data_IF_013110755457
#
_entry.id   IF_013110755457
#
_cell.length_a   1.000
_cell.length_b   1.000
_cell.length_c   1.000
_cell.angle_alpha   90.00
_cell.angle_beta   90.00
_cell.angle_gamma   90.00
#
_symmetry.space_group_name_H-M   'P 1'
#
loop_
_entity.id
_entity.type
_entity.pdbx_description
1 polymer ?
#
# COMPACT_ATOMS: atom_id res chain seq x y z
N UNK A 1 -31.74 22.73 -48.29
CA UNK A 1 -30.51 23.73 -48.26
C UNK A 1 -29.33 23.17 -48.04
N UNK A 2 -28.41 23.19 -48.79
CA UNK A 2 -27.33 22.50 -48.56
C UNK A 2 -26.13 23.20 -48.19
N UNK A 3 -25.57 22.82 -46.73
CA UNK A 3 -24.10 23.64 -46.15
C UNK A 3 -23.55 22.94 -46.64
N UNK A 4 -22.07 23.67 -47.51
CA UNK A 4 -20.91 23.32 -48.20
C UNK A 4 -19.96 23.71 -46.91
N UNK A 5 -19.11 22.20 -46.20
CA UNK A 5 -17.92 22.65 -45.65
C UNK A 5 -16.84 22.91 -46.44
N UNK A 6 -16.59 24.29 -46.46
CA UNK A 6 -14.87 24.99 -46.41
C UNK A 6 -14.19 25.61 -45.87
N UNK A 7 -13.49 25.06 -44.80
CA UNK A 7 -12.50 25.50 -44.57
C UNK A 7 -11.29 25.93 -44.73
N UNK A 8 -10.23 26.21 -44.90
CA UNK A 8 -8.93 26.79 -45.94
C UNK A 8 -7.67 26.39 -45.17
N UNK A 9 -7.09 25.22 -45.90
CA UNK A 9 -6.10 25.50 -46.17
C UNK A 9 -5.29 25.15 -44.41
N UNK A 10 -5.42 23.24 -44.45
CA UNK A 10 -4.36 23.07 -43.18
C UNK A 10 -2.68 23.19 -43.71
N UNK A 11 -1.96 24.22 -42.76
CA UNK A 11 -1.03 24.48 -43.20
C UNK A 11 -0.06 23.47 -42.09
N UNK A 12 0.70 22.17 -42.95
CA UNK A 12 1.22 21.59 -42.05
C UNK A 12 2.80 22.25 -41.52
N UNK A 13 2.91 22.18 -40.26
CA UNK A 13 3.50 22.79 -39.38
C UNK A 13 5.22 22.17 -40.31
N UNK A 14 5.98 23.06 -40.50
CA UNK A 14 7.73 22.20 -41.19
C UNK A 14 8.21 21.24 -40.17
N UNK A 15 9.04 20.88 -40.35
CA UNK A 15 9.61 19.58 -39.73
C UNK A 15 10.76 19.94 -38.59
N UNK A 16 10.42 21.42 -37.98
CA UNK A 16 11.17 21.70 -37.28
C UNK A 16 10.27 22.35 -35.86
N UNK A 17 9.01 22.64 -36.08
CA UNK A 17 8.50 23.64 -35.43
C UNK A 17 7.51 23.02 -33.90
N UNK A 18 8.06 21.95 -33.56
CA UNK A 18 8.11 21.17 -32.29
C UNK A 18 8.96 21.81 -31.17
N UNK A 19 8.59 22.40 -29.93
CA UNK A 19 9.35 22.71 -28.50
C UNK A 19 9.51 21.54 -28.48
N UNK A 20 11.42 21.38 -28.32
CA UNK A 20 11.58 20.50 -27.93
C UNK A 20 12.02 20.54 -26.62
N UNK A 21 10.67 19.91 -26.25
CA UNK A 21 10.22 19.41 -24.77
C UNK A 21 11.50 18.62 -24.06
N UNK A 22 12.57 19.35 -22.90
CA UNK A 22 13.49 18.56 -22.48
C UNK A 22 13.25 17.32 -21.99
N UNK A 23 13.42 16.50 -23.69
CA UNK A 23 13.35 14.70 -22.95
C UNK A 23 14.02 14.43 -21.80
N UNK A 24 12.99 14.11 -20.63
CA UNK A 24 13.03 13.99 -19.75
C UNK A 24 14.51 12.81 -19.49
N UNK A 25 15.07 13.05 -18.79
CA UNK A 25 16.21 12.11 -19.01
C UNK A 25 16.00 10.70 -18.34
N UNK A 26 15.98 9.80 -19.32
CA UNK A 26 15.45 8.45 -19.61
C UNK A 26 16.68 7.80 -19.07
N UNK A 27 17.33 7.99 -18.39
CA UNK A 27 18.12 6.88 -17.35
C UNK A 27 17.16 5.67 -17.19
N UNK A 28 17.56 4.73 -18.50
CA UNK A 28 16.87 2.93 -17.94
C UNK A 28 16.31 2.73 -16.79
N UNK A 29 14.92 2.75 -16.21
CA UNK A 29 15.12 2.40 -14.80
C UNK A 29 15.66 0.98 -14.28
N UNK A 30 16.28 0.98 -13.38
CA UNK A 30 16.62 -0.25 -12.94
C UNK A 30 15.65 -1.28 -12.91
N UNK A 31 15.66 -2.29 -13.77
CA UNK A 31 14.59 -3.29 -13.60
C UNK A 31 14.20 -4.22 -12.81
N UNK A 32 15.28 -4.60 -12.05
CA UNK A 32 15.09 -4.86 -10.31
C UNK A 32 14.09 -4.12 -9.47
N UNK A 33 15.25 -2.82 -9.69
CA UNK A 33 14.10 -2.16 -8.58
C UNK A 33 12.29 -1.31 -9.08
N UNK A 34 12.20 -1.60 -10.27
CA UNK A 34 10.77 -1.28 -10.62
C UNK A 34 9.74 -2.87 -10.00
N UNK A 35 10.53 -3.99 -10.33
CA UNK A 35 10.63 -4.98 -9.88
C UNK A 35 10.19 -5.00 -8.54
N UNK A 36 10.76 -4.55 -7.53
CA UNK A 36 10.55 -4.20 -5.92
C UNK A 36 9.36 -3.48 -6.01
N UNK A 37 9.58 -2.04 -6.38
CA UNK A 37 8.04 -1.06 -6.42
C UNK A 37 6.62 -1.52 -7.21
N UNK A 38 7.12 -2.76 -8.14
CA UNK A 38 5.61 -3.32 -8.26
C UNK A 38 5.05 -4.30 -7.39
N UNK A 39 5.99 -4.89 -7.07
CA UNK A 39 5.70 -5.95 -5.80
C UNK A 39 5.07 -5.16 -4.75
N UNK A 40 5.69 -4.24 -4.05
CA UNK A 40 5.52 -3.46 -2.94
C UNK A 40 3.85 -3.07 -3.15
N UNK A 41 3.81 -2.35 -4.39
CA UNK A 41 2.51 -2.10 -5.16
C UNK A 41 1.40 -2.55 -4.40
N UNK A 42 1.73 -4.10 -5.34
CA UNK A 42 0.81 -5.11 -4.98
C UNK A 42 0.32 -5.30 -3.96
N UNK A 43 1.11 -5.55 -2.77
CA UNK A 43 1.23 -5.74 -1.30
C UNK A 43 0.00 -4.53 -0.58
N UNK A 44 0.77 -3.18 -0.85
CA UNK A 44 -0.05 -2.30 -0.07
C UNK A 44 -1.07 -2.59 -0.52
N UNK A 45 -1.82 -2.59 -1.88
CA UNK A 45 -2.99 -2.72 -2.15
C UNK A 45 -3.60 -3.83 -1.73
N UNK A 46 -3.19 -4.74 -1.39
CA UNK A 46 -3.80 -5.94 -0.58
C UNK A 46 -3.79 -5.95 0.79
N UNK A 47 -3.28 -5.19 1.25
CA UNK A 47 -3.00 -4.81 2.79
C UNK A 47 -4.13 -3.73 3.10
N UNK A 48 -4.43 -2.57 2.39
CA UNK A 48 -5.22 -1.77 2.07
C UNK A 48 -6.77 -2.43 2.26
N UNK A 49 -6.69 -3.19 1.26
CA UNK A 49 -8.07 -3.78 0.71
C UNK A 49 -8.75 -4.89 1.98
N UNK A 50 -7.52 -5.54 2.54
CA UNK A 50 -7.86 -5.97 3.51
C UNK A 50 -7.94 -5.31 5.04
N UNK A 51 -7.79 -4.89 5.25
CA UNK A 51 -7.96 -4.02 5.97
C UNK A 51 -9.58 -2.83 6.18
N UNK A 52 -9.48 -2.61 5.15
CA UNK A 52 -10.67 -2.54 4.93
C UNK A 52 -11.90 -3.81 5.04
N UNK A 53 -11.98 -4.96 4.41
CA UNK A 53 -12.77 -5.88 4.77
C UNK A 53 -12.89 -6.52 6.52
N UNK A 54 -11.55 -6.24 7.11
CA UNK A 54 -11.84 -6.33 8.77
C UNK A 54 -12.29 -5.51 9.43
N UNK A 55 -11.96 -4.25 8.69
CA UNK A 55 -13.18 -2.75 9.25
C UNK A 55 -14.83 -3.43 9.06
N UNK A 56 -14.64 -3.87 8.31
CA UNK A 56 -16.47 -4.53 7.63
C UNK A 56 -17.27 -5.18 8.47
N UNK A 57 -15.98 -6.30 8.84
CA UNK A 57 -16.20 -7.48 9.36
C UNK A 57 -16.42 -7.25 11.11
N UNK A 58 -15.20 -5.71 11.94
CA UNK A 58 -15.77 -5.35 12.88
C UNK A 58 -16.98 -4.78 13.04
N UNK A 59 -17.03 -4.06 12.01
CA UNK A 59 -18.45 -3.08 12.10
C UNK A 59 -19.85 -4.12 12.13
N UNK A 60 -20.00 -5.14 11.74
CA UNK A 60 -20.80 -6.52 11.66
C UNK A 60 -20.64 -7.39 13.36
N UNK A 61 -19.87 -7.06 13.76
CA UNK A 61 -19.50 -7.82 15.32
C UNK A 61 -19.93 -6.75 16.33
N UNK A 62 -20.16 -5.11 15.47
CA UNK A 62 -20.23 -4.30 16.73
C UNK A 62 -18.96 -3.99 17.86
N UNK A 63 -17.74 -4.19 17.16
CA UNK A 63 -16.04 -3.89 17.93
C UNK A 63 -16.03 -2.95 17.41
N UNK A 64 -16.36 -1.17 17.09
CA UNK A 64 -16.65 -0.21 16.35
C UNK A 64 -15.22 0.26 16.56
N UNK A 65 -14.55 0.36 17.87
CA UNK A 65 -13.16 0.58 17.68
C UNK A 65 -12.15 0.58 16.78
N UNK A 66 -12.13 -1.10 16.77
CA UNK A 66 -11.22 -1.26 16.05
C UNK A 66 -11.77 -1.66 13.97
N UNK A 67 -12.93 -1.55 14.28
CA UNK A 67 -13.65 -0.94 12.73
C UNK A 67 -12.70 0.52 11.95
N UNK A 68 -12.73 1.13 13.57
CA UNK A 68 -12.35 2.73 12.93
C UNK A 68 -10.66 2.39 12.78
N UNK A 69 -10.08 1.29 13.46
CA UNK A 69 -8.37 1.64 13.68
C UNK A 69 -7.97 0.83 12.30
N UNK A 70 -9.03 0.33 11.90
CA UNK A 70 -8.84 -0.64 10.40
C UNK A 70 -9.16 0.26 9.52
N UNK A 71 -10.05 0.72 9.62
CA UNK A 71 -10.16 2.02 8.14
C UNK A 71 -8.79 2.83 7.99
N UNK A 72 -7.99 3.57 9.65
CA UNK A 72 -6.98 4.12 9.34
C UNK A 72 -5.75 3.35 8.96
N UNK A 73 -5.74 2.72 9.28
CA UNK A 73 -4.67 1.35 8.83
C UNK A 73 -4.66 0.87 7.20
N UNK A 74 -6.19 0.98 6.82
CA UNK A 74 -6.28 0.63 5.55
C UNK A 74 -6.00 1.91 4.72
N UNK A 75 -6.11 3.54 4.92
CA UNK A 75 -5.90 4.50 4.73
C UNK A 75 -4.01 5.02 4.56
N UNK A 76 -3.33 4.34 6.08
CA UNK A 76 -1.97 4.70 6.00
C UNK A 76 -1.55 3.38 4.21
N UNK A 77 -1.56 2.15 4.25
CA UNK A 77 -1.11 1.66 3.15
C UNK A 77 -1.78 1.93 1.60
N UNK A 78 -2.85 2.73 1.98
CA UNK A 78 -2.55 4.18 0.34
C UNK A 78 -2.10 4.95 0.05
N UNK A 79 -1.57 5.28 1.17
CA UNK A 79 -0.13 6.09 1.14
C UNK A 79 0.98 6.10 0.46
N UNK A 80 1.33 4.82 1.36
CA UNK A 80 2.42 3.85 1.05
C UNK A 80 2.35 3.69 -0.58
N UNK A 81 1.27 3.30 -0.96
CA UNK A 81 0.75 3.21 -1.98
C UNK A 81 1.02 4.25 -3.16
N UNK A 82 0.81 5.36 -2.35
CA UNK A 82 0.80 6.39 -3.16
C UNK A 82 2.40 6.97 -3.56
N UNK A 83 3.13 6.83 -2.21
CA UNK A 83 5.18 7.02 -2.60
C UNK A 83 5.04 6.16 -3.55
N UNK A 84 5.12 4.52 -3.36
CA UNK A 84 5.54 3.76 -4.49
C UNK A 84 5.37 4.34 -5.85
N UNK A 85 4.19 4.51 -6.10
CA UNK A 85 3.57 5.28 -7.52
C UNK A 85 3.79 6.29 -7.97
N UNK A 86 4.40 7.30 -7.25
CA UNK A 86 4.93 8.96 -7.33
C UNK A 86 6.53 8.37 -7.52
N UNK A 87 7.49 7.77 -7.06
CA UNK A 87 8.72 7.06 -7.27
C UNK A 87 8.70 6.48 -8.46
N UNK A 88 7.74 5.20 -9.12
CA UNK A 88 7.75 4.61 -10.15
C UNK A 88 7.39 5.53 -11.67
N UNK A 89 6.51 6.35 -11.27
CA UNK A 89 6.50 7.75 -12.26
C UNK A 89 8.00 8.65 -12.52
N UNK A 90 8.46 8.83 -10.90
CA UNK A 90 10.33 9.26 -11.19
C UNK A 90 10.90 8.68 -12.14
N UNK A 91 10.84 7.54 -12.08
CA UNK A 91 11.72 6.86 -12.77
C UNK A 91 11.01 6.66 -14.44
N UNK A 92 10.01 7.33 -14.56
CA UNK A 92 9.76 7.24 -15.81
C UNK A 92 8.68 5.84 -16.44
N UNK A 93 8.37 5.07 -15.45
CA UNK A 93 7.34 4.07 -14.90
C UNK A 93 6.29 4.24 -14.86
N UNK A 94 5.26 3.61 -14.88
CA UNK A 94 3.53 3.26 -14.44
C UNK A 94 3.45 2.55 -13.88
N UNK A 95 2.55 2.30 -12.73
CA UNK A 95 2.25 1.01 -12.09
C UNK A 95 1.70 0.10 -13.64
N UNK A 96 2.26 -1.05 -13.54
CA UNK A 96 1.45 -1.92 -14.04
C UNK A 96 -0.05 -2.42 -13.40
N UNK A 97 -1.27 -3.19 -14.00
CA UNK A 97 -2.01 -3.79 -13.13
C UNK A 97 -1.52 -4.55 -11.70
N UNK A 98 -1.80 -4.03 -10.78
CA UNK A 98 -1.41 -4.92 -9.47
C UNK A 98 -2.26 -5.94 -9.46
N UNK A 99 -1.67 -7.04 -8.69
CA UNK A 99 -2.26 -8.28 -8.46
C UNK A 99 -2.62 -8.17 -6.92
N UNK A 100 -3.91 -8.19 -6.37
CA UNK A 100 -4.46 -8.17 -5.03
C UNK A 100 -4.41 -9.94 -4.77
N UNK A 101 -3.57 -9.95 -3.47
CA UNK A 101 -4.12 -11.27 -2.71
C UNK A 101 -5.30 -10.83 -2.31
N UNK A 102 -6.06 -11.94 -2.00
CA UNK A 102 -7.90 -11.96 -1.35
C UNK A 102 -7.68 -11.50 0.30
N UNK A 103 -8.86 -10.66 0.32
CA UNK A 103 -9.38 -10.56 1.79
C UNK A 103 -9.58 -11.82 2.40
N UNK A 104 -8.74 -12.14 3.53
CA UNK A 104 -9.45 -13.60 3.95
C UNK A 104 -10.39 -12.98 5.04
N UNK A 105 -11.23 -14.35 5.34
CA UNK A 105 -12.47 -14.35 6.20
C UNK A 105 -11.74 -14.25 7.25
N UNK A 106 -12.50 -13.39 8.41
CA UNK A 106 -12.08 -13.37 10.21
C UNK A 106 -13.69 -13.75 10.92
N UNK A 107 -13.67 -14.97 11.65
CA UNK A 107 -14.78 -14.98 12.07
C UNK A 107 -14.90 -14.34 13.66
N UNK A 108 -13.67 -13.78 14.03
CA UNK A 108 -13.54 -13.09 15.16
C UNK A 108 -12.36 -11.97 15.33
N UNK A 109 -12.07 -11.57 15.82
CA UNK A 109 -10.90 -10.06 16.14
C UNK A 109 -9.74 -11.09 16.40
N UNK A 110 -9.49 -11.73 16.97
CA UNK A 110 -7.90 -13.16 16.96
C UNK A 110 -7.60 -13.12 15.10
N UNK A 111 -8.63 -13.51 14.73
CA UNK A 111 -8.33 -14.42 13.35
C UNK A 111 -7.85 -13.33 12.49
N UNK A 112 -8.72 -11.71 12.96
CA UNK A 112 -8.94 -10.61 11.78
C UNK A 112 -7.23 -10.10 12.09
N UNK A 113 -6.63 -9.96 13.26
CA UNK A 113 -5.42 -9.34 14.17
C UNK A 113 -4.19 -10.32 13.47
N UNK A 114 -4.63 -11.52 13.56
CA UNK A 114 -3.10 -12.57 12.84
C UNK A 114 -3.47 -12.59 11.58
N UNK A 115 -4.38 -12.33 10.82
CA UNK A 115 -4.34 -12.04 9.20
C UNK A 115 -3.71 -10.70 8.68
N UNK A 116 -3.71 -9.80 9.82
CA UNK A 116 -3.25 -8.58 9.53
C UNK A 116 -1.57 -8.86 9.81
N UNK A 117 -1.52 -9.17 10.98
CA UNK A 117 0.74 -9.51 11.51
C UNK A 117 0.92 -9.85 10.45
N UNK A 118 0.57 -11.18 9.90
CA UNK A 118 0.50 -11.51 8.18
C UNK A 118 0.89 -11.03 7.15
N UNK A 119 0.00 -9.99 6.99
CA UNK A 119 1.02 -9.13 5.84
C UNK A 119 1.97 -7.64 6.11
N UNK A 120 1.76 -7.74 7.37
CA UNK A 120 2.87 -6.74 8.00
C UNK A 120 3.86 -7.25 7.36
N UNK A 121 4.04 -8.67 8.51
CA UNK A 121 5.34 -9.60 8.19
C UNK A 121 5.62 -9.59 6.38
N UNK A 122 4.90 -9.77 5.80
CA UNK A 122 4.84 -10.08 4.21
C UNK A 122 5.94 -8.42 3.57
N UNK A 123 5.10 -7.49 4.58
CA UNK A 123 5.47 -6.11 3.51
C UNK A 123 6.72 -5.92 4.44
N UNK A 124 7.34 -6.07 5.44
CA UNK A 124 8.78 -5.83 6.09
C UNK A 124 9.39 -6.66 5.25
N UNK A 125 9.18 -7.97 5.12
CA UNK A 125 10.29 -8.72 4.49
C UNK A 125 10.76 -8.06 3.14
N UNK A 126 9.73 -7.84 2.44
CA UNK A 126 9.83 -7.58 0.89
C UNK A 126 11.42 -5.90 0.92
N UNK A 127 10.35 -4.88 1.96
CA UNK A 127 11.07 -3.65 2.41
C UNK A 127 12.75 -4.03 2.86
N UNK A 128 13.23 -5.11 3.59
CA UNK A 128 14.18 -5.61 3.99
C UNK A 128 15.07 -5.93 2.95
N UNK A 129 14.25 -6.36 1.77
CA UNK A 129 15.05 -7.21 0.40
C UNK A 129 15.59 -6.25 -0.11
N UNK A 130 14.49 -5.28 -0.32
CA UNK A 130 14.57 -4.08 -1.82
C UNK A 130 15.66 -2.92 -1.10
N UNK A 131 15.76 -2.64 0.43
CA UNK A 131 16.49 -2.23 0.91
C UNK A 131 18.03 -2.55 0.75
N UNK A 132 18.29 -3.84 1.42
CA UNK A 132 19.63 -3.93 0.86
C UNK A 132 19.87 -4.40 -0.27
N UNK A 133 19.22 -4.67 -1.50
CA UNK A 133 19.14 -4.66 -2.92
C UNK A 133 19.93 -2.96 -3.32
N UNK A 134 19.06 -2.57 -3.00
CA UNK A 134 19.10 -0.73 -3.26
C UNK A 134 20.71 -0.29 -2.40
N UNK A 135 20.92 -0.68 -1.26
CA UNK A 135 22.23 -0.24 -1.04
C UNK A 135 23.52 -0.77 -1.83
N UNK A 136 23.33 -2.55 -2.08
CA UNK A 136 24.02 -2.86 -2.86
C UNK A 136 24.37 -2.41 -3.92
N UNK A 137 23.46 -1.61 -4.82
CA UNK A 137 22.93 -1.35 -6.38
C UNK A 137 23.85 0.32 -5.87
N UNK A 138 23.64 0.83 -4.62
CA UNK A 138 23.75 2.07 -4.90
C UNK A 138 22.79 2.98 -5.47
N UNK A 139 21.34 2.73 -5.01
CA UNK A 139 20.47 3.24 -5.55
C UNK A 139 19.22 4.35 -3.95
N UNK A 140 20.36 5.55 -4.44
CA UNK A 140 20.34 6.34 -2.69
C UNK A 140 18.76 6.61 -2.44
N UNK A 141 17.85 6.95 -3.26
CA UNK A 141 16.68 7.63 -3.30
C UNK A 141 15.71 6.14 -3.14
N UNK A 142 15.90 5.34 -3.74
CA UNK A 142 14.94 3.63 -3.91
C UNK A 142 15.51 3.68 -2.18
N UNK A 143 16.55 3.37 -1.95
CA UNK A 143 16.89 2.84 -0.48
C UNK A 143 16.37 3.84 0.83
N UNK A 144 16.40 5.32 0.35
CA UNK A 144 15.55 6.19 1.48
C UNK A 144 14.37 5.79 1.83
N UNK A 145 13.28 5.92 0.53
CA UNK A 145 12.44 5.02 0.39
C UNK A 145 11.79 3.66 0.99
N UNK A 146 12.21 2.53 0.60
CA UNK A 146 12.08 1.47 1.43
C UNK A 146 13.22 1.54 2.89
N UNK A 147 13.71 2.18 3.24
CA UNK A 147 13.88 1.87 4.63
C UNK A 147 12.81 2.64 5.34
N UNK A 148 12.23 4.05 4.90
CA UNK A 148 11.40 5.01 6.05
C UNK A 148 9.74 3.60 5.39
N UNK A 149 9.61 2.99 4.56
CA UNK A 149 8.34 2.22 4.76
C UNK A 149 8.73 0.85 5.52
N UNK A 150 9.68 0.55 5.34
CA UNK A 150 10.23 -0.41 6.26
C UNK A 150 10.19 -0.18 7.93
N UNK A 151 10.50 0.97 7.85
CA UNK A 151 9.63 1.68 9.49
C UNK A 151 8.44 1.60 9.92
N UNK A 152 8.01 2.52 9.09
CA UNK A 152 6.24 2.04 8.92
C UNK A 152 5.75 0.96 9.12
N UNK A 153 6.19 0.04 8.47
CA UNK A 153 5.40 -1.52 8.87
C UNK A 153 6.07 -2.07 9.90
N UNK A 154 7.03 -1.88 10.33
CA UNK A 154 7.31 -2.30 12.02
C UNK A 154 7.11 -2.10 12.99
N UNK A 155 6.58 -0.50 12.73
CA UNK A 155 5.71 0.37 13.31
C UNK A 155 4.09 -0.01 13.93
N UNK A 156 3.46 -0.51 12.63
CA UNK A 156 2.03 -0.94 11.87
C UNK A 156 2.13 -2.56 12.94
N UNK A 157 2.96 -3.20 12.58
CA UNK A 157 2.83 -4.85 13.23
C UNK A 157 3.19 -4.38 14.73
N UNK A 158 4.05 -3.69 15.56
CA UNK A 158 3.76 -3.70 16.99
C UNK A 158 2.21 -3.01 17.32
N UNK A 159 1.39 -2.13 16.36
CA UNK A 159 0.40 -1.49 17.03
C UNK A 159 -0.68 -3.15 17.00
N UNK A 160 -0.66 -3.51 15.40
CA UNK A 160 -1.25 -4.83 15.55
C UNK A 160 -1.24 -5.70 16.55
N UNK A 161 -0.04 -5.73 16.77
CA UNK A 161 0.04 -6.89 17.90
C UNK A 161 -0.33 -6.28 19.05
N UNK A 162 -0.21 -4.83 19.36
CA UNK A 162 -0.50 -4.40 20.76
C UNK A 162 -2.37 -4.83 20.85
N UNK A 163 -2.76 -4.29 20.18
CA UNK A 163 -4.45 -4.52 19.78
C UNK A 163 -4.59 -5.66 20.28
N UNK A 164 -4.20 -7.17 19.57
CA UNK A 164 -4.09 -8.17 19.78
C UNK A 164 -4.06 -8.63 21.44
N UNK A 165 -2.78 -7.91 21.85
CA UNK A 165 -2.57 -8.16 23.76
C UNK A 165 -3.78 -7.67 24.26
N UNK A 166 -4.25 -6.29 23.73
CA UNK A 166 -5.64 -6.03 24.30
C UNK A 166 -6.76 -6.91 24.79
N UNK A 167 -6.94 -7.57 23.14
CA UNK A 167 -7.98 -8.40 23.05
C UNK A 167 -7.95 -9.50 24.00
N UNK A 168 -7.18 -10.01 24.09
CA UNK A 168 -6.70 -11.21 25.33
C UNK A 168 -7.30 -10.85 26.43
N UNK A 169 -6.72 -9.48 26.67
CA UNK A 169 -6.62 -9.27 28.01
C UNK A 169 -8.52 -8.64 28.33
N UNK A 170 -8.97 -8.36 27.42
CA UNK A 170 -10.65 -8.16 27.47
C UNK A 170 -11.20 -9.44 27.20
N UNK A 171 -10.82 -9.94 26.41
CA UNK A 171 -11.48 -11.56 27.19
C UNK A 171 -10.91 -12.32 28.45
N UNK A 172 -9.84 -12.21 28.50
CA UNK A 172 -9.82 -12.90 30.37
C UNK A 172 -10.67 -12.61 31.21
N UNK A 173 -10.27 -11.00 31.32
CA UNK A 173 -11.77 -9.84 32.41
C UNK A 173 -13.12 -10.74 32.11
N UNK A 174 -13.46 -10.66 31.02
CA UNK A 174 -14.94 -10.98 30.55
C UNK A 174 -15.05 -12.94 31.14
N UNK A 175 -14.26 -13.42 31.15
CA UNK A 175 -13.96 -15.18 32.05
C UNK A 175 -14.30 -15.15 33.18
N UNK A 176 -13.65 -13.99 33.71
CA UNK A 176 -14.01 -14.31 34.98
C UNK A 176 -15.50 -13.95 35.45
N UNK A 177 -15.97 -14.97 36.34
CA UNK A 177 -16.83 -14.86 36.97
C UNK A 177 -17.17 -13.97 38.38
N UNK A 178 -18.11 -12.90 38.29
CA UNK A 178 -18.03 -12.39 39.18
C UNK A 178 -18.22 -13.33 40.85
N UNK A 179 -17.41 -13.40 41.52
CA UNK A 179 -17.02 -13.50 42.90
C UNK A 179 -17.59 -12.92 43.85
N UNK A 180 -19.16 -12.99 43.73
CA UNK A 180 -19.93 -12.65 44.66
C UNK A 180 -19.69 -12.93 45.83
N UNK A 181 -18.89 -12.51 46.66
CA UNK A 181 -18.29 -13.76 48.26
C UNK A 181 -20.31 -12.84 49.21
N UNK A 182 -21.07 -13.55 49.32
CA UNK A 182 -21.97 -13.69 50.68
C UNK A 182 -21.00 -13.30 51.99
#
# INVERSE_FOLDING_TARGET
MRYSQRMPGSVMPGAGAYPQIPQAQTAVANSQILGYLGRALSLEFSAGQHYLAQASLAKFRQEISYAEGFVTLANEEFQHANLITDRMVAQGALPAGSVLRPAGPATNMVEALRSCEEREMALIQLYSEASQYCANFGAQEDLMLFNRLLEEEQTQLVRVQSWLEEYYGYLMMQQQPNRSFV
#
